data_IF_974214847368
#
_entry.id   IF_974214847368
#
_cell.length_a   1.000
_cell.length_b   1.000
_cell.length_c   1.000
_cell.angle_alpha   90.00
_cell.angle_beta   90.00
_cell.angle_gamma   90.00
#
_symmetry.space_group_name_H-M   'P 1'
#
loop_
_entity.id
_entity.type
_entity.pdbx_description
1 polymer ?
#
# COMPACT_ATOMS: atom_id res chain seq x y z
N UNK A 1 8.13 -52.81 -3.24
CA UNK A 1 8.24 -51.56 -4.41
C UNK A 1 7.90 -50.61 -3.40
N UNK A 2 8.78 -50.05 -3.40
CA UNK A 2 8.99 -48.66 -1.94
C UNK A 2 9.58 -47.76 -2.65
N UNK A 3 9.61 -47.10 -4.22
CA UNK A 3 10.35 -46.48 -4.80
C UNK A 3 9.41 -45.50 -5.80
N UNK A 4 9.00 -44.53 -5.02
CA UNK A 4 8.52 -43.17 -5.59
C UNK A 4 8.16 -42.26 -4.84
N UNK A 5 9.13 -41.52 -4.21
CA UNK A 5 8.95 -40.75 -3.06
C UNK A 5 10.30 -39.66 -3.33
N UNK A 6 10.15 -39.07 -3.87
CA UNK A 6 12.05 -38.23 -4.69
C UNK A 6 11.89 -37.75 -5.91
N UNK A 7 10.58 -37.40 -6.81
CA UNK A 7 10.57 -36.11 -7.89
C UNK A 7 9.88 -35.20 -7.69
N UNK A 8 9.37 -34.73 -7.04
CA UNK A 8 8.30 -33.56 -6.96
C UNK A 8 8.79 -32.55 -5.94
N UNK A 9 9.43 -32.27 -5.24
CA UNK A 9 10.18 -31.87 -3.98
C UNK A 9 11.65 -30.69 -3.97
N UNK A 10 12.16 -30.22 -5.53
CA UNK A 10 13.04 -29.11 -5.19
C UNK A 10 13.59 -28.30 -6.01
N UNK A 11 12.36 -27.64 -6.44
CA UNK A 11 11.91 -25.92 -7.21
C UNK A 11 11.05 -25.47 -7.45
N UNK A 12 9.90 -25.92 -6.83
CA UNK A 12 8.91 -24.86 -6.62
C UNK A 12 8.70 -23.72 -5.78
N UNK A 13 9.26 -24.38 -4.61
CA UNK A 13 8.87 -23.73 -3.26
C UNK A 13 9.99 -22.57 -2.90
N UNK A 14 11.14 -22.29 -3.21
CA UNK A 14 11.98 -21.03 -3.30
C UNK A 14 11.27 -19.95 -4.68
N UNK A 15 10.19 -20.60 -5.81
CA UNK A 15 9.81 -19.74 -6.15
C UNK A 15 8.12 -18.99 -5.86
N UNK A 16 7.25 -20.12 -5.16
CA UNK A 16 6.51 -19.31 -3.93
C UNK A 16 7.09 -18.49 -2.93
N UNK A 17 8.30 -19.20 -2.36
CA UNK A 17 8.48 -17.91 -1.43
C UNK A 17 9.20 -16.50 -1.80
N UNK A 18 10.05 -16.50 -2.87
CA UNK A 18 9.80 -15.23 -3.81
C UNK A 18 8.47 -14.00 -3.86
N UNK A 19 7.87 -14.94 -4.20
CA UNK A 19 6.62 -14.50 -4.54
C UNK A 19 5.94 -13.82 -3.27
N UNK A 20 6.04 -14.50 -2.44
CA UNK A 20 5.16 -13.64 -0.95
C UNK A 20 6.21 -12.94 -0.18
N UNK A 21 7.39 -12.26 -0.28
CA UNK A 21 8.35 -11.45 -0.38
C UNK A 21 8.09 -10.24 -1.17
N UNK A 22 8.10 -10.66 -2.20
CA UNK A 22 7.75 -9.48 -3.47
C UNK A 22 6.14 -8.88 -2.78
N UNK A 23 5.16 -9.69 -2.82
CA UNK A 23 3.40 -8.69 -2.70
C UNK A 23 4.02 -8.48 -1.06
N UNK A 24 4.59 -8.85 -0.01
CA UNK A 24 5.03 -8.24 0.58
C UNK A 24 5.62 -6.72 0.81
N UNK A 25 6.39 -6.54 0.08
CA UNK A 25 7.55 -5.49 -0.57
C UNK A 25 6.26 -4.09 -1.12
N UNK A 26 5.75 -4.93 -2.19
CA UNK A 26 4.42 -4.23 -3.04
C UNK A 26 3.45 -3.66 -1.99
N UNK A 27 3.26 -4.43 -1.02
CA UNK A 27 1.77 -4.06 -0.05
C UNK A 27 2.58 -2.77 0.73
N UNK A 28 3.70 -2.93 1.24
CA UNK A 28 4.43 -1.92 2.29
C UNK A 28 4.65 -0.56 1.15
N UNK A 29 5.11 -0.89 0.15
CA UNK A 29 5.26 0.40 -0.73
C UNK A 29 3.83 1.41 -0.82
N UNK A 30 2.98 0.39 -1.16
CA UNK A 30 1.79 1.18 -1.56
C UNK A 30 1.05 1.63 -0.23
N UNK A 31 1.39 0.76 0.76
CA UNK A 31 0.83 1.45 2.64
C UNK A 31 1.30 3.03 2.36
N UNK A 32 2.82 2.96 2.61
CA UNK A 32 3.70 4.33 2.31
C UNK A 32 3.55 5.46 1.29
N UNK A 33 3.00 5.24 -0.26
CA UNK A 33 2.95 5.83 -1.04
C UNK A 33 1.69 6.11 -1.43
N UNK A 34 0.55 6.03 -1.17
CA UNK A 34 -0.81 5.52 -1.58
C UNK A 34 -1.57 6.93 -0.53
N UNK A 35 -2.25 7.83 -1.54
CA UNK A 35 -2.68 8.90 -1.34
C UNK A 35 -4.06 9.15 -2.22
N UNK A 36 -4.76 8.18 -2.12
CA UNK A 36 -6.21 7.98 -3.23
C UNK A 36 -7.02 8.99 -1.76
N UNK A 37 -7.81 9.30 -2.96
CA UNK A 37 -9.09 9.39 -2.09
C UNK A 37 -10.84 8.63 -2.90
N UNK A 38 -10.99 7.99 -2.17
CA UNK A 38 -12.74 7.67 -2.38
C UNK A 38 -13.87 8.61 -2.03
N UNK A 39 -14.41 8.93 -2.82
CA UNK A 39 -15.22 10.09 -2.99
C UNK A 39 -16.74 9.39 -3.50
N UNK A 40 -17.83 9.64 -2.72
CA UNK A 40 -19.17 9.54 -3.53
C UNK A 40 -19.91 11.06 -3.11
N UNK A 41 -20.56 10.69 -3.72
CA UNK A 41 -21.78 12.33 -3.87
C UNK A 41 -23.17 11.65 -3.48
N UNK A 42 -23.88 12.14 -2.16
CA UNK A 42 -25.00 12.04 -1.48
C UNK A 42 -25.95 12.07 -2.99
N UNK A 43 -27.39 11.29 -3.25
CA UNK A 43 -28.17 11.66 -4.54
C UNK A 43 -29.44 12.23 -3.71
N UNK A 44 -29.66 12.25 -2.96
CA UNK A 44 -30.56 12.80 -1.84
C UNK A 44 -30.19 12.67 -0.14
N UNK A 45 -30.96 13.36 0.42
CA UNK A 45 -31.01 13.19 2.08
C UNK A 45 -31.07 12.00 2.39
N UNK A 46 -30.32 11.47 3.52
CA UNK A 46 -30.44 10.65 4.30
C UNK A 46 -29.43 10.48 4.96
N UNK A 47 -29.34 9.21 5.86
CA UNK A 47 -28.71 8.92 7.45
C UNK A 47 -27.88 8.14 6.84
N UNK A 48 -26.81 8.62 7.17
CA UNK A 48 -25.53 7.79 6.74
C UNK A 48 -25.35 6.82 8.36
N UNK A 49 -25.32 5.80 8.61
CA UNK A 49 -25.58 4.90 9.99
C UNK A 49 -23.85 3.99 9.84
N UNK A 50 -23.41 4.88 10.44
CA UNK A 50 -21.65 3.93 10.92
C UNK A 50 -21.29 2.13 11.99
N UNK A 51 -20.60 1.54 11.62
CA UNK A 51 -20.42 0.94 12.62
C UNK A 51 -20.47 0.44 13.94
N UNK A 52 -19.76 2.23 14.62
CA UNK A 52 -19.74 2.45 15.71
C UNK A 52 -20.92 3.03 16.28
N UNK A 53 -22.28 2.73 16.01
CA UNK A 53 -23.75 3.00 16.51
C UNK A 53 -24.05 4.37 15.89
N UNK A 54 -23.03 5.12 15.69
CA UNK A 54 -22.85 6.39 15.14
C UNK A 54 -23.81 7.10 14.09
N UNK A 55 -24.74 7.58 13.48
CA UNK A 55 -25.04 8.20 12.77
C UNK A 55 -25.28 9.89 12.74
N UNK A 56 -25.30 10.30 10.98
CA UNK A 56 -24.57 11.19 10.82
C UNK A 56 -25.90 11.63 9.87
N UNK A 57 -26.46 12.94 9.04
CA UNK A 57 -27.74 13.70 8.27
C UNK A 57 -26.87 13.93 7.10
N UNK A 58 -26.60 13.27 5.76
CA UNK A 58 -25.94 13.87 4.82
C UNK A 58 -27.21 14.50 3.98
N UNK A 59 -26.83 15.88 3.32
CA UNK A 59 -27.53 16.20 2.29
C UNK A 59 -27.47 15.88 1.08
N UNK A 60 -28.55 16.05 0.23
CA UNK A 60 -28.17 16.02 -1.09
C UNK A 60 -27.42 16.87 -2.05
N UNK A 61 -26.03 16.11 -2.62
CA UNK A 61 -25.21 16.49 -3.30
C UNK A 61 -23.57 17.10 -2.57
N UNK A 62 -24.08 16.54 -0.88
CA UNK A 62 -22.91 16.23 -0.25
C UNK A 62 -21.75 15.47 -0.59
N UNK A 63 -20.63 15.33 -0.19
CA UNK A 63 -19.77 14.76 -0.92
C UNK A 63 -19.30 14.17 0.94
N UNK A 64 -18.92 12.67 0.26
CA UNK A 64 -18.41 11.66 1.52
C UNK A 64 -17.04 11.16 0.66
N UNK A 65 -16.08 11.56 1.71
CA UNK A 65 -14.83 11.26 1.25
C UNK A 65 -13.91 10.58 2.21
N UNK A 66 -13.30 9.41 2.06
CA UNK A 66 -12.70 8.70 2.63
C UNK A 66 -11.08 9.20 2.02
N UNK A 67 -9.83 8.61 3.07
CA UNK A 67 -8.52 9.30 2.44
C UNK A 67 -8.08 8.23 3.27
N UNK A 68 -8.06 6.65 3.34
CA UNK A 68 -7.54 5.41 3.76
C UNK A 68 -5.75 5.78 4.51
N UNK A 69 -5.16 6.82 3.38
CA UNK A 69 -3.78 7.06 3.78
C UNK A 69 -3.81 7.00 5.57
N UNK A 70 -4.77 8.07 6.12
CA UNK A 70 -5.04 8.27 7.16
C UNK A 70 -4.83 6.75 8.32
N UNK A 71 -5.40 6.30 7.76
CA UNK A 71 -5.60 4.37 8.83
C UNK A 71 -4.58 3.37 8.43
N UNK A 72 -3.94 3.99 7.38
CA UNK A 72 -2.84 2.99 6.68
C UNK A 72 -1.05 3.38 7.25
N UNK A 73 -1.22 5.10 7.99
CA UNK A 73 -0.57 5.71 8.87
C UNK A 73 -0.98 5.89 10.25
N UNK A 74 -2.16 5.29 10.93
CA UNK A 74 -2.15 5.16 12.08
C UNK A 74 -1.71 4.19 12.70
N UNK A 75 -0.90 4.69 14.04
CA UNK A 75 -0.21 3.79 15.10
C UNK A 75 -0.54 2.70 15.42
N UNK A 76 -2.18 2.86 15.76
CA UNK A 76 -2.86 1.89 16.20
C UNK A 76 -2.80 0.72 15.63
N UNK A 77 -3.04 0.90 14.46
CA UNK A 77 -2.93 -0.16 12.82
C UNK A 77 -1.72 -1.09 12.72
N UNK A 78 -0.82 -0.43 12.71
CA UNK A 78 0.40 -0.31 12.55
C UNK A 78 1.69 -0.58 13.68
N UNK A 79 1.89 -1.36 14.22
CA UNK A 79 2.85 -1.26 15.53
C UNK A 79 4.39 -1.07 15.24
N UNK A 80 4.82 -0.53 13.44
CA UNK A 80 6.33 0.24 13.66
C UNK A 80 6.10 0.66 12.55
N UNK A 81 5.76 2.19 12.76
CA UNK A 81 5.57 3.19 11.94
C UNK A 81 6.95 3.43 10.47
N UNK A 82 7.89 3.63 11.29
CA UNK A 82 9.30 3.72 10.58
C UNK A 82 10.27 3.05 10.44
N UNK A 83 10.24 1.77 9.20
CA UNK A 83 11.34 1.27 9.08
C UNK A 83 12.72 2.10 9.16
N UNK A 84 13.95 2.16 10.08
CA UNK A 84 14.47 2.61 9.90
C UNK A 84 16.02 2.21 8.90
N UNK A 85 16.24 3.25 7.81
CA UNK A 85 17.08 2.65 7.02
C UNK A 85 18.24 2.10 7.33
N UNK A 86 18.76 1.43 6.89
CA UNK A 86 19.89 0.41 7.28
C UNK A 86 21.41 1.13 6.87
N UNK A 87 20.86 2.33 5.65
CA UNK A 87 21.80 3.20 5.88
C UNK A 87 21.16 4.80 6.11
N UNK A 88 21.97 5.41 7.18
CA UNK A 88 21.14 6.61 8.06
C UNK A 88 21.77 7.83 6.81
N UNK A 89 22.61 7.39 5.99
CA UNK A 89 22.76 8.66 5.20
C UNK A 89 22.11 9.16 3.66
N UNK A 90 21.20 8.00 3.33
CA UNK A 90 19.77 8.21 2.24
C UNK A 90 18.99 8.85 3.22
N UNK A 91 19.25 10.44 1.96
CA UNK A 91 18.09 11.20 2.11
C UNK A 91 16.48 10.38 2.03
N UNK A 92 15.66 10.81 2.99
CA UNK A 92 14.37 9.69 2.81
C UNK A 92 13.19 10.80 1.44
N UNK A 93 12.44 9.74 0.19
CA UNK A 93 12.00 10.57 -1.00
C UNK A 93 11.04 11.33 0.16
N UNK A 94 10.71 12.52 -0.23
CA UNK A 94 9.49 13.12 0.29
C UNK A 94 8.42 12.34 -1.42
N UNK A 95 7.02 13.14 -0.98
CA UNK A 95 6.27 12.15 -1.63
C UNK A 95 5.65 13.75 -2.15
N UNK A 96 5.50 14.48 -3.66
CA UNK A 96 5.26 15.09 -4.01
C UNK A 96 3.13 15.43 -3.90
N UNK A 97 2.71 16.19 -2.66
CA UNK A 97 1.66 15.96 -2.05
C UNK A 97 0.72 16.82 -2.89
N UNK A 98 1.56 17.65 -3.73
CA UNK A 98 0.15 18.34 -5.10
C UNK A 98 -1.28 17.31 -5.95
N UNK A 99 -0.13 15.83 -5.37
CA UNK A 99 -0.80 14.77 -6.32
C UNK A 99 -1.94 13.82 -5.52
N UNK A 100 -1.80 14.48 -3.85
CA UNK A 100 -2.63 13.58 -2.92
C UNK A 100 -4.38 13.60 -3.47
N UNK A 101 -4.77 12.59 -3.29
CA UNK A 101 -6.06 12.12 -4.08
C UNK A 101 -6.22 11.63 -5.04
N UNK A 102 -4.74 11.49 -6.23
CA UNK A 102 -4.98 10.83 -7.39
C UNK A 102 -4.26 9.47 -7.27
N UNK A 103 -4.36 9.05 -6.04
CA UNK A 103 -3.43 7.58 -6.17
C UNK A 103 -2.13 7.13 -5.40
N UNK A 104 -1.27 7.02 -6.29
CA UNK A 104 -0.10 6.57 -5.47
C UNK A 104 0.97 8.06 -6.00
N UNK A 105 1.70 8.61 -4.59
CA UNK A 105 2.09 9.72 -4.87
C UNK A 105 3.97 9.35 -5.65
N UNK A 106 3.85 10.67 -6.76
CA UNK A 106 5.76 10.28 -7.04
C UNK A 106 6.40 11.06 -6.06
N UNK A 107 7.55 10.28 -6.04
CA UNK A 107 9.10 11.12 -5.48
C UNK A 107 9.05 12.83 -6.33
N UNK A 108 9.60 13.44 -5.25
CA UNK A 108 9.38 14.80 -5.85
C UNK A 108 10.96 15.32 -6.75
N UNK A 109 11.78 14.21 -6.95
CA UNK A 109 12.85 14.25 -7.83
C UNK A 109 12.97 12.83 -8.27
N UNK A 110 13.55 12.51 -9.20
CA UNK A 110 14.09 11.34 -9.67
C UNK A 110 15.43 10.65 -8.79
N UNK A 111 15.55 9.38 -8.69
CA UNK A 111 16.70 8.54 -8.09
C UNK A 111 17.49 8.17 -9.64
N UNK A 112 18.73 8.15 -10.03
CA UNK A 112 19.93 7.79 -10.47
C UNK A 112 20.09 6.30 -9.62
N UNK A 113 19.92 5.25 -10.87
CA UNK A 113 19.90 4.10 -10.53
C UNK A 113 20.72 3.61 -11.55
N UNK A 114 21.59 2.31 -11.45
CA UNK A 114 23.04 1.86 -12.83
C UNK A 114 22.01 0.20 -12.64
N UNK A 115 22.20 0.06 -13.82
CA UNK A 115 21.84 -1.22 -14.21
C UNK A 115 22.26 -1.72 -15.41
N UNK A 116 22.81 -3.57 -15.38
CA UNK A 116 23.18 -4.04 -16.29
C UNK A 116 22.78 -5.22 -16.36
N UNK A 117 22.69 -5.34 -17.79
CA UNK A 117 21.66 -6.40 -18.45
C UNK A 117 22.67 -7.52 -18.28
N UNK A 118 22.07 -8.73 -17.49
CA UNK A 118 22.67 -10.32 -17.05
C UNK A 118 22.39 -10.81 -18.57
N UNK A 119 23.98 -11.38 -19.19
CA UNK A 119 24.11 -11.92 -20.16
C UNK A 119 23.55 -13.30 -19.90
N UNK A 120 23.08 -14.17 -20.71
CA UNK A 120 21.96 -14.89 -20.23
C UNK A 120 22.84 -16.03 -20.55
#
# INVERSE_FOLDING_TARGET
>A
MALLRSFLWCGHLPKLLMLNAADSIIKEAMRLSSASMNIRVAKEDFTLHLDNNESYTIRKDDIIALYPQMVSLDPEAYEDRLMELVDKNVKLLTFDQSRAGLGILQPTHDIEFKYRLKSP
#
